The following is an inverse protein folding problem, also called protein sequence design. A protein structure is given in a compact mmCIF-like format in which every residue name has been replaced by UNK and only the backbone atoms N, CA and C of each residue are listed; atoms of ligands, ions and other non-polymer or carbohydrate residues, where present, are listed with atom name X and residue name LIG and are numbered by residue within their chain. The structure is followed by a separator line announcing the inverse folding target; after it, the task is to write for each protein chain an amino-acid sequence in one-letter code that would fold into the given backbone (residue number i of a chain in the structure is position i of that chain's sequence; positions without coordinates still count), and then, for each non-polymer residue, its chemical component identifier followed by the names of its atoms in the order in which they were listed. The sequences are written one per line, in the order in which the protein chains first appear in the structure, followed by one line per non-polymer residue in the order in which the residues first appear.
data_IF_046888317078
#
_entry.id   IF_046888317078
#
_cell.length_a   1.000
_cell.length_b   1.000
_cell.length_c   1.000
_cell.angle_alpha   90.00
_cell.angle_beta   90.00
_cell.angle_gamma   90.00
#
_symmetry.space_group_name_H-M   'P 1'
#
loop_
_entity.id
_entity.type
_entity.pdbx_description
1 polymer ?
#
# COMPACT_ATOMS: atom_id res chain seq x y z
N UNK A 1 -34.55 -18.12 -21.86
CA UNK A 1 -34.46 -16.69 -22.68
C UNK A 1 -33.32 -16.25 -22.03
N UNK A 2 -31.92 -16.47 -22.25
CA UNK A 2 -30.85 -15.60 -22.33
C UNK A 2 -30.98 -14.77 -22.50
N UNK A 3 -30.69 -13.37 -22.67
CA UNK A 3 -30.48 -12.01 -23.48
C UNK A 3 -28.96 -11.72 -23.59
N UNK A 4 -28.43 -12.53 -24.53
CA UNK A 4 -27.01 -12.45 -24.93
C UNK A 4 -26.82 -10.83 -25.77
N UNK A 5 -26.63 -9.38 -24.35
CA UNK A 5 -26.23 -8.55 -25.19
C UNK A 5 -24.91 -8.52 -26.09
N UNK A 6 -24.22 -8.07 -26.71
CA UNK A 6 -23.39 -8.37 -27.61
C UNK A 6 -22.26 -7.01 -26.70
N UNK A 7 -20.99 -7.38 -26.29
CA UNK A 7 -19.96 -6.04 -25.70
C UNK A 7 -19.53 -5.46 -27.00
N UNK A 8 -20.17 -4.20 -27.30
CA UNK A 8 -20.12 -3.13 -28.16
C UNK A 8 -19.17 -2.19 -28.17
N UNK A 9 -18.17 -2.21 -27.03
CA UNK A 9 -16.60 -2.21 -26.49
C UNK A 9 -15.94 -2.84 -26.23
N UNK A 10 -14.59 -3.51 -27.28
CA UNK A 10 -13.77 -4.35 -27.24
C UNK A 10 -12.79 -4.67 -25.47
N UNK A 11 -13.54 -4.37 -25.12
CA UNK A 11 -12.91 -4.21 -23.49
C UNK A 11 -12.80 -5.82 -23.13
N UNK A 12 -11.82 -6.58 -23.48
CA UNK A 12 -11.26 -7.78 -22.70
C UNK A 12 -11.63 -7.74 -21.13
N UNK A 13 -12.86 -8.52 -20.42
CA UNK A 13 -12.32 -8.30 -19.03
C UNK A 13 -10.83 -8.32 -18.29
N UNK A 14 -10.58 -7.17 -17.86
CA UNK A 14 -9.69 -6.21 -17.40
C UNK A 14 -9.66 -6.14 -15.76
N UNK A 15 -9.60 -6.92 -14.86
CA UNK A 15 -9.66 -7.27 -13.49
C UNK A 15 -8.94 -6.34 -13.24
N UNK A 16 -8.99 -5.94 -12.09
CA UNK A 16 -8.53 -4.78 -11.18
C UNK A 16 -7.83 -5.65 -10.10
N UNK A 17 -6.84 -6.43 -10.01
CA UNK A 17 -5.99 -7.12 -8.98
C UNK A 17 -5.56 -6.17 -7.75
N UNK A 18 -6.08 -7.02 -6.50
CA UNK A 18 -5.60 -6.23 -5.34
C UNK A 18 -5.07 -7.27 -4.22
N UNK A 19 -4.25 -6.72 -3.64
CA UNK A 19 -3.89 -7.48 -2.74
C UNK A 19 -3.80 -6.34 -1.46
N UNK A 20 -4.02 -7.28 0.03
CA UNK A 20 -4.57 -6.70 1.27
C UNK A 20 -2.86 -6.79 1.73
N UNK A 21 -2.58 -5.64 2.21
CA UNK A 21 -1.49 -5.76 3.05
C UNK A 21 -1.55 -5.19 4.95
N UNK A 22 -0.61 -6.44 5.24
CA UNK A 22 -1.08 -5.80 7.18
C UNK A 22 0.38 -5.37 7.50
N UNK A 23 1.25 -5.17 7.01
CA UNK A 23 2.52 -4.64 7.44
C UNK A 23 2.90 -3.57 6.04
N UNK A 24 3.76 -2.54 6.78
CA UNK A 24 4.12 -1.57 5.88
C UNK A 24 5.80 -2.26 5.60
N UNK A 25 6.17 -2.90 4.27
CA UNK A 25 7.44 -2.82 3.99
C UNK A 25 8.17 -1.72 3.36
N UNK A 26 9.26 -1.38 3.25
CA UNK A 26 9.34 -0.01 2.72
C UNK A 26 10.66 -0.39 1.79
N UNK A 27 11.39 -1.54 1.72
CA UNK A 27 12.72 -1.63 1.40
C UNK A 27 13.67 -0.24 1.73
N UNK A 28 13.81 0.59 1.78
CA UNK A 28 14.48 1.59 1.97
C UNK A 28 14.15 2.22 0.24
N UNK A 29 12.69 2.53 0.55
CA UNK A 29 12.61 3.26 -0.74
C UNK A 29 11.57 4.19 -0.35
N UNK A 30 11.26 4.59 0.85
CA UNK A 30 10.21 5.45 1.61
C UNK A 30 10.99 6.87 1.28
N UNK A 31 10.10 7.72 1.60
CA UNK A 31 10.64 9.33 1.36
C UNK A 31 10.07 9.74 2.14
N UNK A 32 10.83 10.56 2.78
CA UNK A 32 9.87 11.48 4.08
C UNK A 32 9.77 12.66 3.62
N UNK A 33 8.24 13.21 4.01
CA UNK A 33 7.68 14.28 3.37
C UNK A 33 8.18 15.53 4.34
N UNK A 34 7.39 15.28 5.74
CA UNK A 34 7.21 16.33 6.85
C UNK A 34 7.32 15.75 8.35
N UNK A 35 8.04 15.91 9.14
CA UNK A 35 8.00 16.05 10.86
C UNK A 35 8.40 13.94 10.35
N UNK A 36 7.14 13.18 11.37
CA UNK A 36 7.02 11.55 10.75
C UNK A 36 6.34 11.50 9.57
N UNK A 37 5.83 12.15 8.95
CA UNK A 37 5.06 11.34 7.50
C UNK A 37 5.87 10.95 6.40
N UNK A 38 5.51 9.89 5.87
CA UNK A 38 6.72 9.13 4.59
C UNK A 38 5.56 8.49 3.96
N UNK A 39 6.38 8.64 2.99
CA UNK A 39 5.38 8.35 1.08
C UNK A 39 6.09 7.18 1.07
N UNK A 40 5.28 6.05 0.45
CA UNK A 40 6.01 4.90 -0.11
C UNK A 40 5.12 4.57 -0.94
N UNK A 41 6.18 4.24 -2.28
CA UNK A 41 5.13 3.86 -3.68
C UNK A 41 5.12 2.35 -3.94
N UNK A 42 4.43 1.84 -4.16
CA UNK A 42 4.19 0.07 -4.75
C UNK A 42 3.34 0.06 -6.03
N UNK A 43 4.31 -0.99 -6.46
CA UNK A 43 3.71 -1.49 -7.69
C UNK A 43 2.37 -2.66 -7.41
N UNK A 44 1.18 -2.71 -8.47
CA UNK A 44 0.08 -3.29 -8.15
C UNK A 44 -0.88 -2.31 -6.92
N UNK A 45 -2.26 -2.61 -7.37
CA UNK A 45 -2.89 -1.64 -6.50
C UNK A 45 -3.13 -2.76 -5.06
N UNK A 46 -2.67 -2.15 -3.79
CA UNK A 46 -2.27 -2.53 -2.68
C UNK A 46 -3.56 -1.67 -1.74
N UNK A 47 -4.07 -2.69 -1.07
CA UNK A 47 -4.85 -2.36 0.15
C UNK A 47 -4.07 -2.05 1.58
N UNK A 48 -4.26 -0.74 2.36
CA UNK A 48 -3.62 -1.27 4.11
C UNK A 48 -5.02 -0.44 4.34
N UNK A 49 -5.24 -1.21 5.68
CA UNK A 49 -5.73 -1.00 6.95
C UNK A 49 -5.51 1.13 7.40
N UNK A 50 -6.20 1.88 7.29
CA UNK A 50 -6.32 2.99 7.50
C UNK A 50 -6.27 3.18 8.87
N UNK A 51 -5.70 4.47 9.44
CA UNK A 51 -5.43 4.81 10.94
C UNK A 51 -5.93 3.68 11.98
N UNK A 52 -5.48 2.61 11.92
CA UNK A 52 -4.49 1.55 12.72
C UNK A 52 -3.28 1.43 12.70
N UNK A 53 -2.63 1.08 14.08
CA UNK A 53 -1.30 0.96 14.04
C UNK A 53 -0.64 -0.13 13.23
N UNK A 54 -0.14 -0.12 12.38
CA UNK A 54 0.86 -1.49 11.20
C UNK A 54 2.14 -1.55 11.39
N UNK A 55 3.05 -2.53 11.50
CA UNK A 55 4.30 -2.65 11.82
C UNK A 55 5.19 -1.96 10.63
N UNK A 56 6.19 -1.80 10.44
CA UNK A 56 6.98 -1.12 9.44
C UNK A 56 8.09 -1.76 9.21
N UNK A 57 8.46 -2.20 7.97
CA UNK A 57 9.87 -3.02 7.91
C UNK A 57 10.36 -2.87 7.13
N UNK A 58 12.28 -2.87 6.93
CA UNK A 58 12.31 -2.69 5.85
C UNK A 58 12.65 -3.96 4.54
N UNK A 59 12.45 -4.67 5.20
CA UNK A 59 12.15 -6.35 4.30
C UNK A 59 11.17 -6.96 4.53
N UNK A 60 10.90 -8.19 3.76
CA UNK A 60 9.23 -8.52 4.25
C UNK A 60 9.70 -9.85 5.68
N UNK A 61 10.83 -10.14 5.34
CA UNK A 61 11.41 -10.86 6.72
C UNK A 61 12.43 -10.46 7.43
N UNK A 62 12.26 -9.29 7.13
CA UNK A 62 13.28 -8.88 8.29
C UNK A 62 12.31 -8.43 9.63
N UNK A 63 13.64 -7.91 10.73
CA UNK A 63 12.74 -7.21 11.51
C UNK A 63 12.21 -6.38 12.09
N UNK A 64 10.77 -5.97 12.42
CA UNK A 64 10.47 -4.24 12.88
C UNK A 64 11.05 -2.81 13.07
N UNK A 65 10.70 -2.44 12.18
CA UNK A 65 11.89 -1.04 12.34
C UNK A 65 11.11 0.02 13.05
N UNK A 66 9.81 -0.48 13.11
CA UNK A 66 9.24 0.42 13.97
C UNK A 66 7.76 0.35 13.56
N UNK A 67 6.27 1.01 13.92
CA UNK A 67 5.09 1.08 13.72
C UNK A 67 4.77 2.29 13.24
N UNK A 68 3.87 2.52 12.49
CA UNK A 68 3.14 3.55 11.46
C UNK A 68 1.49 2.88 11.37
N UNK A 69 1.10 4.21 11.26
CA UNK A 69 -0.67 4.65 10.86
C UNK A 69 -0.69 4.90 9.19
N UNK A 70 -1.47 4.23 8.20
CA UNK A 70 -1.50 4.61 7.03
C UNK A 70 -2.20 5.84 7.14
N UNK A 71 -2.19 7.19 6.28
CA UNK A 71 -3.22 8.31 6.41
C UNK A 71 -4.06 8.55 5.14
N UNK A 72 -3.26 7.84 4.53
CA UNK A 72 -3.53 8.38 2.85
C UNK A 72 -3.31 6.90 1.84
N UNK A 73 -4.09 6.74 1.07
CA UNK A 73 -4.46 5.76 0.08
C UNK A 73 -4.47 6.54 -1.18
N UNK A 74 -3.64 6.21 -2.65
CA UNK A 74 -3.58 6.26 -3.59
C UNK A 74 -3.59 5.65 -4.54
N UNK A 75 -4.72 4.68 -5.19
CA UNK A 75 -4.43 3.87 -6.47
C UNK A 75 -4.81 4.71 -7.27
N UNK A 76 -3.75 4.66 -8.72
CA UNK A 76 -3.53 5.02 -9.87
C UNK A 76 -2.59 4.61 -10.32
N UNK A 77 -2.43 3.92 -12.18
CA UNK A 77 -2.00 3.45 -12.78
C UNK A 77 -0.58 2.41 -12.47
N UNK A 78 -1.95 1.78 -12.23
CA UNK A 78 -1.08 0.32 -12.03
C UNK A 78 -0.63 0.33 -10.56
N UNK A 79 0.06 1.64 -9.49
CA UNK A 79 0.42 1.57 -8.26
C UNK A 79 -0.30 1.83 -7.22
N UNK A 80 -0.10 1.95 -6.31
CA UNK A 80 -0.40 2.31 -4.63
C UNK A 80 0.88 3.09 -4.14
N UNK A 81 0.23 4.41 -4.06
CA UNK A 81 0.80 5.51 -3.28
C UNK A 81 0.46 5.24 -1.61
N UNK A 82 1.11 5.25 -0.17
CA UNK A 82 1.33 4.99 0.63
C UNK A 82 1.32 6.03 1.69
N UNK A 83 0.62 6.89 2.31
CA UNK A 83 1.06 8.11 3.35
C UNK A 83 0.98 7.64 4.10
N UNK A 84 2.01 7.68 5.16
CA UNK A 84 2.06 6.79 6.42
C UNK A 84 2.60 7.67 7.37
N UNK A 85 2.00 7.80 8.75
CA UNK A 85 2.61 8.58 9.69
C UNK A 85 3.60 7.59 10.85
N UNK A 86 4.89 7.58 10.88
CA UNK A 86 5.53 6.73 11.96
C UNK A 86 5.52 7.16 13.09
N UNK A 87 5.08 6.27 14.13
CA UNK A 87 4.32 6.57 15.80
C UNK A 87 5.58 5.95 16.84
N UNK A 88 6.23 5.39 16.21
CA UNK A 88 7.16 4.70 17.17
C UNK A 88 8.63 3.94 16.17
N UNK A 89 9.44 4.51 16.34
CA UNK A 89 11.00 3.09 16.30
C UNK A 89 11.23 2.09 17.23
N UNK A 90 11.36 1.00 16.41
CA UNK A 90 12.45 -0.32 17.25
C UNK A 90 13.36 0.31 17.05
N UNK A 91 14.02 0.60 18.28
CA UNK A 91 15.46 1.21 18.67
C UNK A 91 15.84 -0.66 18.87
N UNK A 92 16.66 -1.12 17.77
CA UNK A 92 18.22 -2.25 18.34
C UNK A 92 19.10 -1.02 18.88
N UNK A 93 19.10 -1.49 20.05
CA UNK A 93 20.45 -0.71 20.64
C UNK A 93 21.85 -1.90 19.60
#
# INVERSE_FOLDING_TARGET
MEVNIPNQFGVKQMGMPLEIQTMIVTNGKEKRMEHNLFVLQKEGYRLYPLDVPLEVRRTKHGEATGQAVVKKLVLENRTTIVTYELIALHSIN
#
